data_IF_724877429860
#
_entry.id   IF_724877429860
#
_cell.length_a   1.000
_cell.length_b   1.000
_cell.length_c   1.000
_cell.angle_alpha   90.00
_cell.angle_beta   90.00
_cell.angle_gamma   90.00
#
_symmetry.space_group_name_H-M   'P 1'
#
loop_
_entity.id
_entity.type
_entity.pdbx_description
1 polymer ?
#
# COMPACT_ATOMS: atom_id res chain seq x y z
N UNK A 1 3.59 22.22 16.88
CA UNK A 1 2.98 20.99 16.12
C UNK A 1 2.69 19.68 16.66
N UNK A 2 1.30 19.60 16.23
CA UNK A 2 1.06 18.52 17.16
C UNK A 2 1.11 17.22 16.35
N UNK A 3 0.64 16.05 16.73
CA UNK A 3 1.17 14.63 16.85
C UNK A 3 0.84 14.50 15.45
N UNK A 4 -0.12 14.93 14.69
CA UNK A 4 -0.24 13.88 13.40
C UNK A 4 1.05 14.80 12.33
N UNK A 5 0.95 15.80 12.26
CA UNK A 5 2.14 16.98 11.58
C UNK A 5 3.55 16.16 12.02
N UNK A 6 3.54 15.68 12.88
CA UNK A 6 4.77 15.45 13.49
C UNK A 6 4.97 13.65 13.37
N UNK A 7 3.83 13.11 13.37
CA UNK A 7 4.27 10.96 13.13
C UNK A 7 3.60 10.64 11.67
N UNK A 8 2.55 11.87 10.59
CA UNK A 8 2.19 11.14 9.63
C UNK A 8 3.78 10.98 8.42
N UNK A 9 4.70 11.69 8.70
CA UNK A 9 5.85 11.46 7.61
C UNK A 9 6.50 10.33 8.50
N UNK A 10 6.89 10.02 9.60
CA UNK A 10 7.72 8.77 10.14
C UNK A 10 6.71 7.66 9.81
N UNK A 11 5.64 7.27 9.38
CA UNK A 11 4.46 6.34 9.33
C UNK A 11 4.63 6.23 7.28
N UNK A 12 5.09 7.50 6.80
CA UNK A 12 4.94 7.47 5.69
C UNK A 12 6.55 6.66 4.97
N UNK A 13 7.44 7.00 5.66
CA UNK A 13 8.58 6.66 5.45
C UNK A 13 8.93 4.86 5.54
N UNK A 14 7.58 4.37 6.01
CA UNK A 14 7.24 2.84 6.41
C UNK A 14 6.37 2.46 5.43
N UNK A 15 5.57 3.14 4.41
CA UNK A 15 4.69 2.92 3.80
C UNK A 15 3.26 3.00 4.37
N UNK A 16 3.15 2.79 5.61
CA UNK A 16 1.73 3.15 5.92
C UNK A 16 1.54 4.35 5.89
N UNK A 17 -0.40 4.67 5.51
CA UNK A 17 -0.91 5.83 5.26
C UNK A 17 -1.75 6.06 6.40
N UNK A 18 -1.67 6.91 6.97
CA UNK A 18 -2.19 8.11 8.03
C UNK A 18 -3.15 8.89 7.72
N UNK A 19 -3.95 9.41 8.27
CA UNK A 19 -4.86 10.41 8.29
C UNK A 19 -5.36 11.52 9.81
N UNK A 20 -5.75 12.37 9.53
CA UNK A 20 -6.09 13.61 10.78
C UNK A 20 -7.37 12.89 11.92
N UNK A 21 -7.51 12.52 12.49
CA UNK A 21 -8.66 12.04 13.67
C UNK A 21 -8.84 12.65 14.58
N UNK A 22 -9.87 13.13 14.78
CA UNK A 22 -11.10 13.42 16.23
C UNK A 22 -10.57 12.26 16.98
N UNK A 23 -9.61 12.60 18.10
CA UNK A 23 -9.34 11.07 19.06
C UNK A 23 -10.87 10.48 19.94
N UNK A 24 -11.31 11.57 20.09
CA UNK A 24 -12.34 11.38 21.34
C UNK A 24 -13.27 11.20 20.79
N UNK A 25 -14.05 11.66 19.41
CA UNK A 25 -15.19 11.37 18.68
C UNK A 25 -14.53 10.20 17.53
N UNK A 26 -13.50 9.25 17.67
CA UNK A 26 -12.63 8.87 16.80
C UNK A 26 -13.25 8.90 15.27
N UNK A 27 -13.10 10.44 14.67
CA UNK A 27 -13.69 10.69 13.32
C UNK A 27 -12.87 11.34 12.83
N UNK A 28 -12.25 11.07 11.50
CA UNK A 28 -11.46 11.62 10.06
C UNK A 28 -11.86 12.83 10.62
N UNK A 29 -10.72 13.62 10.19
CA UNK A 29 -11.11 15.22 10.00
C UNK A 29 -11.37 15.23 8.51
N UNK A 30 -11.00 14.28 7.62
CA UNK A 30 -10.96 14.45 5.87
C UNK A 30 -11.64 13.26 5.79
N UNK A 31 -12.44 13.56 4.29
CA UNK A 31 -13.19 12.52 3.62
C UNK A 31 -11.97 11.59 3.04
N UNK A 32 -12.98 11.05 1.98
CA UNK A 32 -12.17 9.68 1.04
C UNK A 32 -10.60 9.21 1.94
N UNK A 33 -10.58 9.26 2.98
CA UNK A 33 -9.09 8.78 4.05
C UNK A 33 -8.85 7.06 3.72
N UNK A 34 -10.18 6.60 3.79
CA UNK A 34 -10.13 4.76 2.84
C UNK A 34 -9.27 4.73 1.67
N UNK A 35 -9.82 5.44 0.79
CA UNK A 35 -8.56 5.78 -1.15
C UNK A 35 -7.30 6.51 -0.53
N UNK A 36 -7.01 6.72 0.64
CA UNK A 36 -5.85 7.49 0.45
C UNK A 36 -4.84 7.02 0.75
N UNK A 37 -3.52 7.22 0.28
CA UNK A 37 -2.10 6.73 0.41
C UNK A 37 -1.14 7.57 1.45
N UNK A 38 -0.02 7.32 1.25
CA UNK A 38 1.11 8.36 1.91
C UNK A 38 0.89 9.60 1.24
N UNK A 39 0.82 9.68 0.17
CA UNK A 39 1.09 10.66 -0.45
C UNK A 39 0.33 12.03 -0.09
N UNK A 40 -1.14 11.26 0.35
CA UNK A 40 -2.64 12.39 0.98
C UNK A 40 -1.83 12.70 2.37
N UNK A 41 -0.97 11.69 3.36
CA UNK A 41 -1.02 11.52 4.37
C UNK A 41 -0.22 12.54 4.77
N UNK A 42 0.75 12.90 3.98
CA UNK A 42 1.94 14.04 3.91
C UNK A 42 1.43 15.38 3.42
N UNK A 43 0.15 15.30 2.40
CA UNK A 43 -0.59 16.89 2.16
C UNK A 43 -0.89 17.52 3.38
N UNK A 44 -1.68 16.50 4.00
CA UNK A 44 -2.66 16.36 5.23
C UNK A 44 -1.79 16.73 6.61
N UNK A 45 -0.77 16.38 6.51
CA UNK A 45 0.23 16.69 7.51
C UNK A 45 0.55 17.94 7.89
N UNK A 46 0.62 18.58 6.67
CA UNK A 46 0.98 20.28 6.56
C UNK A 46 -0.43 20.78 7.01
N UNK A 47 -1.61 19.97 6.42
CA UNK A 47 -2.58 20.89 6.71
C UNK A 47 -3.45 20.85 7.76
N UNK A 48 -3.10 19.91 8.62
CA UNK A 48 -3.66 19.23 10.27
C UNK A 48 -2.26 19.19 10.87
N UNK A 49 -1.22 19.92 10.95
CA UNK A 49 -0.30 20.07 11.86
C UNK A 49 -0.75 20.13 13.29
N UNK A 50 -1.50 20.58 13.72
CA UNK A 50 -1.82 20.70 14.94
C UNK A 50 -3.04 19.62 15.85
N UNK A 51 -3.16 18.70 15.00
CA UNK A 51 -4.13 17.46 14.88
C UNK A 51 -3.65 16.76 16.13
N UNK A 52 -3.73 16.25 17.15
CA UNK A 52 -3.49 15.34 17.95
C UNK A 52 -3.71 14.03 17.56
N UNK A 53 -4.08 13.63 16.63
CA UNK A 53 -5.04 12.17 16.41
C UNK A 53 -4.19 11.79 14.57
N UNK A 54 -3.99 10.64 15.23
CA UNK A 54 -3.53 9.77 13.48
C UNK A 54 -4.51 8.40 13.29
N UNK A 55 -5.20 8.46 12.80
CA UNK A 55 -5.93 7.09 11.95
C UNK A 55 -5.69 6.44 11.03
N UNK A 56 -5.45 5.24 11.01
CA UNK A 56 -5.12 4.09 10.13
C UNK A 56 -6.10 3.06 9.60
N UNK A 57 -5.97 3.20 8.46
CA UNK A 57 -7.10 2.22 7.63
C UNK A 57 -6.30 0.86 7.44
N UNK A 58 -6.94 -0.12 7.81
CA UNK A 58 -6.48 -1.70 7.94
C UNK A 58 -6.38 -2.27 6.32
N UNK A 59 -7.65 -1.99 5.62
CA UNK A 59 -7.39 -2.66 4.42
C UNK A 59 -6.68 -1.89 3.36
N UNK A 60 -6.44 -0.20 3.88
CA UNK A 60 -5.76 -0.07 2.87
C UNK A 60 -3.87 0.07 3.04
N UNK A 61 -3.43 -0.22 3.92
CA UNK A 61 -1.90 -0.78 4.70
C UNK A 61 -1.64 -2.08 5.04
N UNK A 62 -2.80 -2.92 4.41
CA UNK A 62 -3.03 -4.28 4.32
C UNK A 62 -2.55 -5.22 5.94
N UNK A 63 -3.09 -4.10 6.51
CA UNK A 63 -2.96 -4.42 8.60
C UNK A 63 -4.17 -5.16 8.85
N UNK A 64 -4.46 -5.83 9.82
CA UNK A 64 -5.54 -6.66 10.89
C UNK A 64 -4.92 -6.42 12.23
N UNK A 65 -6.06 -6.02 12.46
CA UNK A 65 -5.69 -5.52 14.58
C UNK A 65 -6.81 -6.01 15.28
N UNK A 66 -5.98 -6.49 16.59
CA UNK A 66 -6.77 -7.51 17.18
C UNK A 66 -6.92 -6.58 18.53
N UNK A 67 -7.93 -5.64 18.46
CA UNK A 67 -8.23 -4.79 19.74
C UNK A 67 -8.84 -5.14 21.11
N UNK A 68 -8.13 -5.79 22.36
CA UNK A 68 -8.58 -5.62 23.27
C UNK A 68 -9.09 -4.83 24.58
N UNK A 69 -10.31 -4.52 24.36
CA UNK A 69 -11.33 -3.81 24.95
C UNK A 69 -11.68 -4.38 26.29
N UNK A 70 -10.38 -4.65 27.29
CA UNK A 70 -10.48 -4.97 28.84
C UNK A 70 -9.11 -4.46 29.44
N UNK A 71 -9.10 -4.15 30.54
CA UNK A 71 -7.92 -3.55 31.36
C UNK A 71 -7.23 -5.40 31.77
N UNK A 72 -7.45 -6.15 31.75
CA UNK A 72 -7.44 -7.73 31.87
C UNK A 72 -6.55 -8.20 31.56
N UNK A 73 -4.93 -8.38 32.06
CA UNK A 73 -4.06 -8.43 31.24
C UNK A 73 -3.55 -9.84 30.65
N UNK A 74 -4.52 -10.94 31.86
CA UNK A 74 -4.98 -12.22 31.55
C UNK A 74 -5.73 -12.13 30.13
N UNK A 75 -6.43 -11.82 29.85
CA UNK A 75 -7.38 -11.72 28.53
C UNK A 75 -6.25 -11.40 27.41
N UNK A 76 -5.42 -10.49 27.47
CA UNK A 76 -4.53 -9.85 26.49
C UNK A 76 -3.42 -11.26 26.00
N UNK A 77 -2.78 -11.97 26.93
CA UNK A 77 -2.06 -12.88 27.41
C UNK A 77 -2.75 -14.46 26.61
N UNK A 78 -3.55 -14.18 26.81
CA UNK A 78 -4.55 -15.28 26.08
C UNK A 78 -4.89 -15.33 24.51
N UNK A 79 -5.03 -14.15 24.31
CA UNK A 79 -5.51 -13.59 22.81
C UNK A 79 -4.35 -13.91 22.03
N UNK A 80 -3.01 -13.60 22.80
CA UNK A 80 -1.93 -13.58 21.86
C UNK A 80 -1.13 -15.22 22.13
N UNK A 81 -1.29 -15.79 22.97
CA UNK A 81 -1.01 -17.52 23.26
C UNK A 81 -1.86 -17.94 21.74
N UNK A 82 -3.35 -17.36 21.56
CA UNK A 82 -4.35 -18.18 20.92
C UNK A 82 -4.04 -17.63 19.83
N UNK A 83 -3.63 -16.44 19.05
CA UNK A 83 -3.54 -15.75 17.88
C UNK A 83 -2.05 -15.57 17.39
N UNK A 84 -1.08 -16.05 18.03
CA UNK A 84 0.16 -15.32 17.79
C UNK A 84 0.86 -14.44 18.14
N UNK A 85 1.71 -14.20 18.86
CA UNK A 85 2.47 -13.07 19.41
C UNK A 85 3.07 -11.80 18.05
N UNK A 86 2.15 -10.69 18.59
CA UNK A 86 2.75 -9.37 17.78
C UNK A 86 3.83 -8.88 18.12
N UNK A 87 4.69 -8.23 17.45
CA UNK A 87 5.93 -7.49 17.89
C UNK A 87 5.66 -6.12 17.64
N UNK A 88 4.23 -5.67 17.64
CA UNK A 88 4.02 -4.12 17.42
C UNK A 88 2.47 -4.05 18.45
N UNK A 89 2.69 -3.68 20.01
CA UNK A 89 1.44 -3.17 20.13
C UNK A 89 1.55 -2.11 21.13
N UNK A 90 -0.07 -2.04 21.03
CA UNK A 90 -0.25 -0.30 20.98
C UNK A 90 -0.93 -0.40 22.37
N UNK A 91 -0.91 0.38 23.62
CA UNK A 91 -1.65 0.36 24.68
C UNK A 91 -3.04 1.78 24.60
N UNK A 92 -4.14 1.42 24.35
CA UNK A 92 -5.43 2.16 23.78
C UNK A 92 -5.49 3.18 25.04
N UNK A 93 -5.83 4.61 25.00
CA UNK A 93 -6.44 5.76 25.81
C UNK A 93 -7.58 5.13 26.96
N UNK A 94 -7.62 4.09 27.21
CA UNK A 94 -8.93 3.28 27.77
C UNK A 94 -8.17 2.26 28.77
N UNK A 95 -6.96 2.19 28.42
CA UNK A 95 -5.87 1.29 28.78
C UNK A 95 -6.51 -0.37 28.36
N UNK A 96 -7.12 -0.42 27.22
CA UNK A 96 -7.23 -1.85 26.57
C UNK A 96 -5.77 -2.07 25.48
N UNK A 97 -5.94 -2.90 24.55
CA UNK A 97 -4.21 -3.38 23.92
C UNK A 97 -5.16 -3.38 22.37
N UNK A 98 -4.00 -2.78 21.34
CA UNK A 98 -4.39 -3.04 19.93
C UNK A 98 -2.75 -3.90 19.97
N UNK A 99 -3.04 -4.71 19.44
CA UNK A 99 -1.92 -5.78 18.65
C UNK A 99 -2.37 -6.01 17.20
N UNK A 100 -0.91 -5.24 16.29
CA UNK A 100 -1.19 -5.23 14.84
C UNK A 100 -0.41 -6.98 13.75
N UNK A 101 -1.04 -7.22 12.89
CA UNK A 101 -0.71 -8.08 12.48
C UNK A 101 -0.94 -7.89 10.58
N UNK A 102 -0.08 -8.55 9.69
CA UNK A 102 -0.31 -8.63 8.36
C UNK A 102 -1.56 -9.06 7.84
N UNK A 103 -2.17 -8.24 7.30
CA UNK A 103 -3.85 -8.97 6.71
C UNK A 103 -3.56 -10.44 6.10
N UNK A 104 -4.43 -10.95 5.96
CA UNK A 104 -4.96 -12.34 5.60
C UNK A 104 -6.27 -12.60 5.35
N UNK A 105 -7.08 -11.18 4.89
CA UNK A 105 -8.66 -11.73 4.28
C UNK A 105 -9.26 -11.81 5.09
N UNK A 106 -8.98 -11.25 6.84
CA UNK A 106 -9.87 -11.36 7.79
C UNK A 106 -11.20 -10.14 7.86
N UNK A 107 -12.44 -10.30 8.23
CA UNK A 107 -13.20 -9.45 8.06
C UNK A 107 -13.33 -8.52 9.26
N UNK A 108 -14.07 -7.62 9.17
CA UNK A 108 -14.63 -6.67 10.77
C UNK A 108 -15.06 -7.03 11.42
N UNK A 109 -15.04 -7.75 12.66
CA UNK A 109 -15.81 -8.56 13.28
C UNK A 109 -15.67 -7.37 14.56
N UNK A 110 -17.12 -6.30 15.33
CA UNK A 110 -16.98 -6.31 16.37
C UNK A 110 -17.38 -7.79 17.57
N UNK A 111 -16.78 -7.84 18.75
CA UNK A 111 -16.97 -9.12 19.93
C UNK A 111 -16.66 -10.34 19.13
N UNK A 112 -15.64 -10.12 18.46
CA UNK A 112 -15.54 -11.74 17.54
C UNK A 112 -14.83 -12.66 18.84
N UNK A 113 -14.52 -12.36 20.00
CA UNK A 113 -14.06 -12.81 21.00
C UNK A 113 -14.64 -12.05 22.33
N UNK A 114 -15.13 -12.73 23.17
CA UNK A 114 -15.55 -11.66 25.19
C UNK A 114 -14.66 -10.72 25.00
N UNK A 115 -15.05 -9.28 24.95
CA UNK A 115 -13.93 -8.00 25.06
C UNK A 115 -12.59 -7.66 24.15
N UNK A 116 -12.79 -8.60 22.61
CA UNK A 116 -11.94 -8.68 21.71
C UNK A 116 -12.63 -8.31 20.09
N UNK A 117 -12.37 -7.09 19.52
CA UNK A 117 -12.97 -6.93 18.40
C UNK A 117 -11.75 -7.41 17.33
N UNK A 118 -12.03 -7.91 16.13
CA UNK A 118 -11.32 -8.21 14.88
C UNK A 118 -10.96 -6.93 14.14
N UNK A 119 -10.29 -6.05 13.70
CA UNK A 119 -10.29 -4.59 12.97
C UNK A 119 -9.75 -5.46 11.58
N UNK A 120 -9.60 -6.30 10.95
CA UNK A 120 -9.56 -6.57 8.77
C UNK A 120 -10.16 -5.64 8.38
N UNK A 121 -10.54 -4.34 8.91
CA UNK A 121 -10.99 -3.17 7.69
C UNK A 121 -11.35 -2.04 8.65
N UNK A 122 -11.92 -0.96 8.01
CA UNK A 122 -12.04 -0.21 8.14
C UNK A 122 -10.81 1.07 9.15
N UNK A 123 -11.09 1.81 9.75
CA UNK A 123 -10.39 2.26 10.53
C UNK A 123 -10.03 1.51 11.85
N UNK A 124 -8.75 2.29 12.74
CA UNK A 124 -8.49 2.71 13.55
C UNK A 124 -7.78 3.49 14.48
N UNK A 125 -7.76 4.07 15.55
CA UNK A 125 -6.80 5.33 16.25
C UNK A 125 -5.45 4.62 16.57
N UNK A 126 -3.95 5.18 16.17
CA UNK A 126 -2.98 4.54 15.78
C UNK A 126 -2.40 5.63 16.95
N UNK A 127 -1.34 4.54 17.50
CA UNK A 127 -0.31 5.25 18.49
C UNK A 127 0.30 6.55 17.09
N UNK A 128 1.26 7.77 17.74
CA UNK A 128 1.58 7.94 19.42
C UNK A 128 0.20 9.03 19.26
N UNK A 129 -1.21 9.10 19.12
CA UNK A 129 -2.44 9.80 19.49
C UNK A 129 -2.61 10.15 20.54
N UNK A 130 -2.95 11.32 20.93
CA UNK A 130 -3.67 11.95 21.82
C UNK A 130 -5.38 12.01 22.16
N UNK A 131 -6.54 11.54 22.80
CA UNK A 131 -7.59 11.88 23.44
C UNK A 131 -7.10 12.84 24.89
N UNK A 132 -8.45 13.02 24.69
CA UNK A 132 -8.73 13.67 26.41
C UNK A 132 -8.59 12.78 27.65
N UNK A 133 -8.77 11.53 27.02
CA UNK A 133 -9.09 10.11 28.26
C UNK A 133 -7.50 9.88 28.49
N UNK A 134 -6.30 10.11 27.42
CA UNK A 134 -5.33 9.39 27.78
C UNK A 134 -4.54 9.89 25.90
N UNK A 135 -3.60 8.82 25.66
CA UNK A 135 -2.67 8.32 25.19
C UNK A 135 -2.65 7.14 24.24
N UNK A 136 -2.54 6.72 23.04
CA UNK A 136 -2.58 5.71 22.42
C UNK A 136 -0.82 5.60 22.59
N UNK A 137 -0.01 4.46 22.71
CA UNK A 137 1.18 4.33 23.44
C UNK A 137 1.85 2.63 22.53
N UNK A 138 2.65 3.15 21.95
CA UNK A 138 3.52 1.95 21.83
C UNK A 138 4.20 1.49 22.96
N UNK A 139 4.09 -0.16 23.34
CA UNK A 139 4.57 -0.46 24.40
C UNK A 139 5.52 -1.85 24.28
N UNK A 140 5.36 -2.45 23.05
CA UNK A 140 6.09 -3.10 22.40
C UNK A 140 6.24 -3.10 21.00
N UNK A 141 7.88 -3.27 20.46
CA UNK A 141 8.01 -2.93 19.50
C UNK A 141 8.20 -1.81 18.95
N UNK A 142 8.74 -1.27 17.84
CA UNK A 142 8.47 0.40 16.86
C UNK A 142 7.71 0.56 15.64
N UNK A 143 8.25 1.69 15.04
CA UNK A 143 7.28 1.86 13.76
C UNK A 143 7.66 0.59 12.65
N UNK A 144 9.35 0.68 12.79
CA UNK A 144 9.98 -0.43 12.21
C UNK A 144 9.65 -1.69 12.06
N UNK A 145 8.72 -2.24 12.97
CA UNK A 145 7.89 -3.50 13.47
C UNK A 145 6.34 -4.37 12.21
N UNK A 146 6.38 -2.51 11.80
CA UNK A 146 4.72 -2.70 10.97
C UNK A 146 5.30 -3.32 8.76
N UNK A 147 7.03 -3.21 8.95
CA UNK A 147 7.41 -3.96 7.50
C UNK A 147 7.06 -5.36 7.97
N UNK A 148 7.54 -5.74 8.62
CA UNK A 148 7.56 -7.73 9.05
C UNK A 148 6.41 -7.93 10.26
N UNK A 149 5.30 -8.16 10.15
CA UNK A 149 4.56 -8.51 10.82
C UNK A 149 3.59 -9.51 10.71
N UNK A 150 3.64 -10.47 11.41
CA UNK A 150 3.24 -11.87 11.37
C UNK A 150 1.67 -11.39 10.90
N UNK A 151 1.11 -12.75 10.39
CA UNK A 151 -0.32 -12.79 10.30
C UNK A 151 -1.11 -13.75 11.76
N UNK A 152 -2.33 -13.44 11.72
CA UNK A 152 -3.04 -14.01 12.94
C UNK A 152 -2.94 -15.54 12.70
N UNK A 153 -3.08 -16.07 13.90
CA UNK A 153 -3.11 -17.96 13.64
C UNK A 153 -4.72 -18.37 14.35
N UNK A 154 -5.08 -19.05 14.26
CA UNK A 154 -6.29 -19.79 14.83
C UNK A 154 -7.37 -19.25 14.88
N UNK A 155 -7.82 -18.38 13.31
CA UNK A 155 -8.66 -17.27 13.05
C UNK A 155 -10.12 -18.08 12.63
N UNK A 156 -10.90 -18.41 13.20
CA UNK A 156 -12.87 -19.43 12.41
C UNK A 156 -12.76 -18.65 11.29
N UNK A 157 -13.01 -19.93 10.44
CA UNK A 157 -12.75 -19.48 8.75
C UNK A 157 -14.17 -18.53 8.75
N UNK A 158 -15.03 -17.72 9.14
CA UNK A 158 -16.01 -17.15 9.06
C UNK A 158 -15.95 -15.73 9.49
N UNK A 159 -14.68 -15.62 10.47
CA UNK A 159 -13.96 -14.52 10.55
C UNK A 159 -13.35 -14.13 9.25
N UNK A 160 -12.84 -14.92 8.18
CA UNK A 160 -12.51 -14.31 7.21
C UNK A 160 -13.71 -13.33 6.01
N UNK A 161 -13.20 -12.54 5.22
CA UNK A 161 -14.47 -12.00 4.50
C UNK A 161 -14.73 -13.08 3.31
N UNK A 162 -16.11 -13.58 3.38
CA UNK A 162 -16.61 -13.97 2.19
C UNK A 162 -16.53 -13.67 1.51
N UNK A 163 -15.49 -14.53 0.55
CA UNK A 163 -15.32 -14.46 -0.82
C UNK A 163 -16.68 -14.23 -1.85
N UNK A 164 -16.32 -13.10 -2.00
CA UNK A 164 -17.80 -12.33 -2.84
C UNK A 164 -17.30 -13.72 -4.15
N UNK A 165 -18.40 -13.75 -4.59
CA UNK A 165 -18.69 -15.03 -5.78
C UNK A 165 -17.53 -14.61 -7.01
N UNK A 166 -16.62 -13.67 -6.98
CA UNK A 166 -15.81 -12.99 -7.57
C UNK A 166 -14.54 -12.63 -6.72
N UNK A 167 -14.24 -13.45 -5.75
CA UNK A 167 -13.17 -13.15 -5.05
C UNK A 167 -12.55 -14.83 -4.93
N UNK A 168 -11.50 -15.74 -5.22
CA UNK A 168 -11.80 -16.86 -4.87
C UNK A 168 -10.19 -17.54 -3.82
N UNK A 169 -10.66 -18.45 -3.11
CA UNK A 169 -9.92 -18.98 -2.02
C UNK A 169 -8.96 -19.06 -1.91
N UNK A 170 -7.75 -19.60 -1.55
CA UNK A 170 -6.07 -19.91 -1.57
C UNK A 170 -6.48 -21.17 -1.65
N UNK A 171 -7.48 -21.96 -0.95
CA UNK A 171 -7.62 -23.42 -0.18
C UNK A 171 -7.76 -24.41 -1.62
N UNK A 172 -7.94 -24.32 -2.51
CA UNK A 172 -8.69 -24.80 -3.68
C UNK A 172 -7.86 -25.05 -5.41
N UNK A 173 -6.97 -24.11 -4.69
CA UNK A 173 -6.32 -22.99 -5.91
C UNK A 173 -7.22 -22.29 -6.69
N UNK A 174 -6.79 -21.49 -7.92
CA UNK A 174 -8.19 -20.93 -8.68
C UNK A 174 -8.99 -21.75 -9.60
N UNK A 175 -10.73 -21.15 -9.57
CA UNK A 175 -11.34 -21.91 -10.82
C UNK A 175 -10.44 -22.12 -11.88
N UNK A 176 -11.18 -23.10 -12.38
CA UNK A 176 -11.27 -22.92 -14.05
C UNK A 176 -11.43 -21.77 -15.08
N UNK A 177 -10.68 -20.75 -15.00
CA UNK A 177 -10.67 -19.43 -15.84
C UNK A 177 -10.21 -18.65 -15.18
N UNK A 178 -9.94 -18.73 -14.09
CA UNK A 178 -9.27 -17.50 -12.72
C UNK A 178 -7.82 -17.63 -12.23
N UNK A 179 -7.18 -18.63 -13.09
CA UNK A 179 -6.30 -19.47 -12.63
C UNK A 179 -4.72 -18.42 -13.07
N UNK A 180 -4.66 -18.41 -14.65
CA UNK A 180 -4.26 -17.62 -15.45
C UNK A 180 -3.76 -16.09 -14.84
N UNK A 181 -4.76 -15.51 -14.20
CA UNK A 181 -5.18 -14.41 -13.92
C UNK A 181 -4.46 -14.10 -12.15
N UNK A 182 -4.69 -15.13 -11.77
CA UNK A 182 -3.88 -15.43 -10.24
C UNK A 182 -2.75 -15.84 -10.36
N UNK A 183 -2.00 -16.41 -11.01
CA UNK A 183 -0.59 -17.08 -11.31
C UNK A 183 -0.01 -15.82 -12.00
N UNK A 184 -0.63 -14.82 -12.89
CA UNK A 184 0.00 -13.18 -13.10
C UNK A 184 0.33 -12.45 -11.83
N UNK A 185 -0.87 -12.38 -11.02
CA UNK A 185 -0.58 -11.19 -10.11
C UNK A 185 0.17 -11.79 -9.04
N UNK A 186 0.14 -13.24 -8.57
CA UNK A 186 0.93 -13.32 -7.64
C UNK A 186 2.49 -13.54 -8.43
N UNK A 187 2.88 -13.86 -9.32
CA UNK A 187 4.41 -13.81 -9.74
C UNK A 187 4.83 -12.16 -10.20
N UNK A 188 3.50 -11.29 -10.12
CA UNK A 188 3.81 -9.66 -10.39
C UNK A 188 4.64 -9.35 -8.63
N UNK A 189 4.07 -10.14 -7.56
CA UNK A 189 4.71 -9.99 -6.38
C UNK A 189 6.03 -10.85 -5.65
N UNK A 190 5.55 -12.02 -6.22
CA UNK A 190 7.00 -12.77 -5.85
C UNK A 190 8.24 -13.10 -7.15
N UNK A 191 7.53 -12.45 -8.03
CA UNK A 191 8.80 -12.66 -8.76
C UNK A 191 10.01 -11.28 -9.29
N UNK A 192 9.84 -10.33 -7.99
CA UNK A 192 10.76 -9.31 -8.14
C UNK A 192 12.54 -10.16 -7.71
N UNK A 193 12.26 -10.74 -6.75
CA UNK A 193 13.03 -11.40 -6.94
C UNK A 193 14.44 -12.20 -7.78
N UNK A 194 13.59 -12.90 -9.36
CA UNK A 194 13.95 -13.52 -9.94
C UNK A 194 14.48 -12.82 -11.08
N UNK A 195 16.18 -12.76 -11.26
CA UNK A 195 17.10 -11.96 -11.67
C UNK A 195 16.95 -12.70 -13.19
N UNK A 196 16.60 -13.77 -13.60
CA UNK A 196 16.46 -13.81 -15.50
C UNK A 196 15.09 -14.90 -15.37
N UNK A 197 15.05 -14.91 -16.49
CA UNK A 197 13.30 -15.52 -17.22
C UNK A 197 13.30 -16.65 -16.57
N UNK A 198 14.17 -17.78 -16.53
CA UNK A 198 14.30 -19.33 -16.09
C UNK A 198 13.90 -19.80 -14.88
N UNK A 199 14.77 -18.71 -13.59
CA UNK A 199 14.04 -18.20 -12.17
C UNK A 199 12.45 -18.03 -12.38
N UNK A 200 12.01 -17.03 -13.13
CA UNK A 200 10.63 -16.76 -12.71
C UNK A 200 9.74 -17.47 -13.34
N UNK A 201 10.00 -18.49 -14.01
CA UNK A 201 9.43 -19.81 -14.52
C UNK A 201 9.78 -20.82 -13.83
N UNK A 202 10.67 -20.88 -13.08
CA UNK A 202 10.52 -22.01 -12.05
C UNK A 202 9.87 -21.57 -10.86
N UNK A 203 9.46 -20.00 -10.58
CA UNK A 203 8.69 -19.91 -9.60
C UNK A 203 7.23 -20.03 -10.01
N UNK A 204 7.14 -19.43 -11.37
CA UNK A 204 5.83 -19.57 -11.51
C UNK A 204 4.93 -21.51 -11.84
N UNK A 205 5.88 -22.20 -12.04
CA UNK A 205 5.77 -23.77 -12.20
C UNK A 205 5.72 -24.39 -10.85
N UNK A 206 6.35 -23.98 -9.03
CA UNK A 206 6.46 -23.99 -8.02
C UNK A 206 4.60 -23.70 -7.80
N UNK A 207 4.47 -22.33 -8.48
CA UNK A 207 3.28 -21.75 -7.93
C UNK A 207 1.84 -22.28 -8.68
N UNK A 208 2.06 -22.77 -9.96
CA UNK A 208 1.65 -23.63 -10.46
C UNK A 208 0.77 -25.23 -9.79
N UNK A 209 2.05 -25.94 -9.09
CA UNK A 209 1.93 -26.73 -8.51
C UNK A 209 0.96 -27.14 -7.54
N UNK A 210 0.70 -25.94 -6.75
CA UNK A 210 0.11 -25.55 -5.48
C UNK A 210 -1.70 -25.86 -5.89
N UNK A 211 -1.89 -25.80 -7.24
CA UNK A 211 -3.24 -25.59 -7.78
C UNK A 211 -3.44 -26.50 -7.79
N UNK A 212 -5.23 -26.69 -7.05
CA UNK A 212 -5.36 -28.19 -7.29
C UNK A 212 -6.08 -28.71 -8.93
N UNK A 213 -6.09 -28.28 -9.60
CA UNK A 213 -5.81 -28.21 -11.09
C UNK A 213 -5.08 -27.87 -11.73
N UNK A 214 -3.45 -27.69 -11.89
CA UNK A 214 -2.61 -27.30 -12.58
C UNK A 214 -2.87 -26.69 -13.83
N UNK A 215 -2.53 -25.69 -14.47
CA UNK A 215 -2.46 -24.81 -15.32
C UNK A 215 -1.55 -25.72 -16.82
N UNK A 216 -1.76 -25.91 -17.89
CA UNK A 216 -0.94 -26.93 -18.99
C UNK A 216 0.64 -25.73 -18.38
N UNK A 217 1.83 -26.46 -18.95
CA UNK A 217 2.92 -25.85 -19.01
C UNK A 217 3.30 -24.99 -19.90
N UNK A 218 2.35 -24.76 -21.47
CA UNK A 218 2.31 -23.63 -22.17
C UNK A 218 1.69 -22.83 -21.57
N UNK A 219 0.44 -22.59 -20.62
CA UNK A 219 -0.15 -21.75 -19.98
C UNK A 219 0.70 -20.62 -19.34
N UNK A 220 1.29 -21.97 -18.17
CA UNK A 220 2.18 -21.45 -17.37
C UNK A 220 3.55 -20.73 -17.81
N UNK A 221 4.15 -21.02 -18.92
CA UNK A 221 5.06 -20.58 -19.49
C UNK A 221 4.79 -18.68 -20.49
N UNK A 222 3.55 -18.69 -20.32
CA UNK A 222 2.86 -17.61 -21.37
C UNK A 222 2.41 -16.33 -20.29
N UNK A 223 2.03 -17.29 -18.92
CA UNK A 223 2.20 -16.24 -17.48
C UNK A 223 3.11 -15.83 -17.20
N UNK A 224 4.59 -16.25 -16.97
CA UNK A 224 5.45 -16.07 -16.85
C UNK A 224 6.28 -15.08 -18.06
N UNK A 225 6.17 -15.65 -18.93
CA UNK A 225 6.64 -14.32 -20.37
C UNK A 225 5.94 -12.92 -20.04
N UNK A 226 4.66 -12.96 -19.89
CA UNK A 226 4.13 -12.45 -19.86
C UNK A 226 4.28 -10.66 -18.52
N UNK A 227 4.36 -11.53 -17.22
CA UNK A 227 4.94 -10.93 -16.38
C UNK A 227 7.09 -10.48 -16.50
N UNK A 228 7.04 -11.28 -16.70
CA UNK A 228 8.89 -11.11 -17.72
C UNK A 228 9.08 -9.32 -18.43
N UNK A 229 8.08 -9.76 -19.26
CA UNK A 229 7.73 -8.85 -20.23
C UNK A 229 7.79 -7.46 -19.67
N UNK A 230 6.41 -7.64 -18.62
CA UNK A 230 6.15 -5.87 -18.08
C UNK A 230 7.72 -6.07 -16.79
N UNK A 231 8.60 -7.15 -16.30
CA UNK A 231 10.01 -6.71 -15.80
C UNK A 231 10.94 -5.83 -16.17
N UNK A 232 10.84 -6.80 -18.03
CA UNK A 232 11.86 -6.16 -18.34
C UNK A 232 11.58 -4.89 -19.09
N UNK A 233 10.36 -4.93 -19.14
CA UNK A 233 9.87 -2.94 -19.59
C UNK A 233 10.07 -2.56 -18.31
N UNK A 234 10.32 -2.83 -17.42
CA UNK A 234 10.02 -1.70 -15.59
C UNK A 234 8.56 -1.74 -15.86
N UNK A 235 7.60 -2.24 -15.92
CA UNK A 235 6.03 -1.98 -16.19
C UNK A 235 6.07 -2.34 -14.56
N UNK A 236 6.42 -3.42 -14.00
CA UNK A 236 5.81 -3.77 -12.78
C UNK A 236 5.36 -3.09 -11.86
N UNK A 237 4.14 -2.72 -11.73
CA UNK A 237 3.28 -1.15 -10.96
C UNK A 237 3.09 -2.23 -9.69
N UNK A 238 3.63 -1.65 -8.80
CA UNK A 238 3.01 -1.77 -7.06
C UNK A 238 2.60 -0.64 -6.34
N UNK A 239 1.81 -0.70 -6.21
CA UNK A 239 0.96 0.44 -4.94
C UNK A 239 2.23 1.13 -4.45
N UNK A 240 2.64 2.43 -4.26
CA UNK A 240 3.42 2.79 -3.79
C UNK A 240 4.95 3.65 -4.66
N UNK A 241 5.38 3.15 -6.00
CA UNK A 241 6.32 4.21 -6.06
C UNK A 241 5.75 5.32 -7.13
N UNK A 242 6.46 6.34 -7.27
CA UNK A 242 6.69 7.48 -8.22
C UNK A 242 6.35 7.69 -9.62
N UNK A 243 5.70 8.35 -10.37
CA UNK A 243 5.18 8.77 -11.71
C UNK A 243 6.73 8.83 -12.22
N UNK A 244 7.00 7.52 -13.07
CA UNK A 244 8.42 7.51 -13.52
C UNK A 244 8.30 7.83 -15.33
N UNK A 245 9.05 8.86 -15.86
CA UNK A 245 8.87 8.80 -17.13
C UNK A 245 9.86 8.02 -18.08
N UNK A 246 9.33 6.81 -19.08
CA UNK A 246 10.69 6.25 -19.84
C UNK A 246 10.84 6.50 -21.01
N UNK A 247 12.33 7.10 -21.43
CA UNK A 247 12.41 7.75 -22.64
C UNK A 247 13.15 6.42 -23.56
N UNK A 248 13.21 6.56 -24.71
CA UNK A 248 14.56 5.57 -25.48
C UNK A 248 15.56 6.35 -25.73
N UNK A 249 16.84 5.73 -26.25
CA UNK A 249 18.14 6.21 -25.91
C UNK A 249 18.17 7.31 -26.97
N UNK A 250 17.44 6.93 -27.97
CA UNK A 250 17.18 8.18 -29.11
C UNK A 250 17.02 9.33 -29.28
N UNK A 251 16.21 9.71 -27.68
CA UNK A 251 15.19 10.42 -27.40
C UNK A 251 16.35 11.57 -26.53
N UNK A 252 16.59 10.68 -25.58
CA UNK A 252 18.22 11.12 -24.67
C UNK A 252 18.99 11.56 -25.52
N UNK A 253 19.29 11.17 -26.41
CA UNK A 253 20.45 11.57 -27.36
C UNK A 253 20.21 12.53 -27.93
N UNK A 254 18.62 12.85 -28.51
CA UNK A 254 18.47 13.85 -29.36
C UNK A 254 18.35 15.06 -28.21
N UNK A 255 18.14 15.12 -27.03
CA UNK A 255 18.28 16.27 -25.71
C UNK A 255 19.26 15.85 -24.99
N UNK A 256 20.60 15.35 -25.51
CA UNK A 256 21.79 15.29 -24.68
C UNK A 256 22.58 16.81 -24.48
N UNK A 257 22.36 17.53 -25.66
CA UNK A 257 23.16 18.61 -25.73
C UNK A 257 22.01 20.51 -25.36
N UNK A 258 20.76 19.58 -24.51
CA UNK A 258 20.27 20.34 -24.31
C UNK A 258 18.82 20.05 -23.00
N UNK A 259 19.97 19.85 -21.76
CA UNK A 259 19.19 19.37 -20.40
C UNK A 259 17.30 20.14 -19.97
N UNK A 260 17.03 21.18 -20.93
CA UNK A 260 16.33 21.66 -20.15
C UNK A 260 14.98 20.76 -21.35
N UNK A 261 15.23 20.95 -22.48
CA UNK A 261 14.70 19.87 -23.40
C UNK A 261 14.09 18.72 -22.57
N UNK A 262 14.79 18.14 -22.23
CA UNK A 262 15.25 16.79 -21.78
C UNK A 262 13.92 17.02 -20.44
N UNK A 263 14.24 17.79 -19.81
CA UNK A 263 13.18 17.89 -18.18
C UNK A 263 12.20 18.14 -18.36
N UNK A 264 11.73 19.09 -19.60
CA UNK A 264 10.59 19.38 -19.99
C UNK A 264 10.11 18.27 -20.66
N UNK A 265 10.66 17.42 -21.64
CA UNK A 265 9.95 16.31 -22.24
C UNK A 265 9.31 15.46 -20.78
N UNK A 266 10.32 15.25 -19.68
CA UNK A 266 10.21 14.11 -18.74
C UNK A 266 8.93 14.77 -17.96
N UNK A 267 8.76 15.67 -17.27
CA UNK A 267 7.85 16.14 -16.94
C UNK A 267 6.38 16.23 -17.56
N UNK A 268 6.27 16.10 -19.15
CA UNK A 268 5.74 16.38 -19.78
C UNK A 268 4.38 14.78 -19.81
N UNK A 269 5.87 13.73 -20.36
CA UNK A 269 5.58 11.97 -20.07
C UNK A 269 4.89 11.61 -18.85
N UNK A 270 5.15 12.48 -17.59
CA UNK A 270 4.84 12.26 -16.35
C UNK A 270 3.04 12.52 -16.01
N UNK A 271 3.08 13.55 -16.70
CA UNK A 271 1.50 14.35 -16.85
C UNK A 271 0.87 13.77 -17.86
N UNK A 272 0.96 13.19 -18.80
CA UNK A 272 0.10 12.89 -20.02
C UNK A 272 0.39 11.01 -20.37
N UNK A 273 1.37 10.72 -19.48
CA UNK A 273 1.58 9.25 -19.83
C UNK A 273 0.37 8.44 -19.76
N UNK A 274 -1.04 8.42 -19.12
CA UNK A 274 -2.15 8.31 -19.84
C UNK A 274 -3.02 8.36 -21.36
N UNK A 275 -2.37 9.05 -21.83
CA UNK A 275 -2.45 8.90 -23.55
C UNK A 275 -2.44 8.38 -24.20
N UNK A 276 -1.36 7.30 -24.07
CA UNK A 276 -0.69 6.05 -24.79
C UNK A 276 -0.34 6.29 -26.20
N UNK A 277 0.84 7.26 -26.29
CA UNK A 277 1.36 8.13 -27.15
C UNK A 277 0.80 8.80 -28.15
N UNK A 278 -0.35 9.66 -27.88
CA UNK A 278 -1.18 10.26 -28.59
C UNK A 278 -0.17 11.90 -28.39
N UNK A 279 -0.44 12.01 -29.22
CA UNK A 279 0.07 14.08 -29.42
C UNK A 279 -0.98 15.08 -28.44
N UNK A 280 0.01 15.58 -27.42
CA UNK A 280 -0.60 17.03 -27.25
C UNK A 280 -0.45 18.22 -27.31
N UNK A 281 -0.96 19.14 -27.78
CA UNK A 281 -0.68 20.85 -27.81
C UNK A 281 0.65 21.07 -26.16
N UNK A 282 0.76 21.99 -26.65
CA UNK A 282 2.18 22.69 -25.20
C UNK A 282 1.80 23.96 -25.68
N UNK A 283 0.73 24.87 -24.68
CA UNK A 283 0.13 26.21 -24.60
C UNK A 283 1.74 27.09 -24.57
N UNK A 284 1.76 27.88 -24.85
CA UNK A 284 3.24 28.75 -24.04
C UNK A 284 2.93 28.93 -22.79
N UNK A 285 2.03 29.62 -22.47
CA UNK A 285 1.33 30.20 -21.36
C UNK A 285 1.08 29.33 -20.04
N UNK A 286 0.72 28.42 -20.23
CA UNK A 286 0.73 27.18 -19.57
C UNK A 286 1.41 26.15 -19.23
N UNK A 287 2.08 25.57 -20.22
CA UNK A 287 3.45 25.18 -20.12
C UNK A 287 4.75 25.73 -19.19
N UNK A 288 4.53 27.18 -19.22
CA UNK A 288 5.25 27.97 -18.13
C UNK A 288 4.82 27.81 -16.69
N UNK A 289 3.73 27.70 -16.84
CA UNK A 289 3.63 27.57 -15.41
C UNK A 289 3.52 26.27 -14.60
N UNK A 290 3.49 25.74 -15.59
CA UNK A 290 3.72 23.80 -15.26
C UNK A 290 5.17 23.50 -14.85
N UNK A 291 6.05 24.53 -15.26
CA UNK A 291 7.68 23.86 -15.14
C UNK A 291 8.39 25.32 -14.36
N UNK A 292 7.12 25.91 -13.87
CA UNK A 292 7.68 26.88 -12.98
C UNK A 292 9.46 27.87 -13.64
N UNK A 293 8.86 28.00 -15.03
CA UNK A 293 10.31 28.58 -15.58
C UNK A 293 9.68 29.95 -16.31
N UNK A 294 11.04 30.81 -16.69
CA UNK A 294 10.56 31.93 -17.48
C UNK A 294 10.31 31.12 -18.85
N UNK A 295 9.15 32.40 -19.40
CA UNK A 295 8.59 32.30 -20.52
C UNK A 295 10.05 31.76 -21.93
N UNK A 296 11.01 32.72 -21.90
CA UNK A 296 12.16 32.63 -22.46
C UNK A 296 12.89 30.77 -22.46
N UNK A 297 12.82 31.22 -21.05
CA UNK A 297 13.60 29.13 -21.09
C UNK A 297 12.62 27.93 -21.82
N UNK A 298 10.94 28.47 -20.85
CA UNK A 298 10.30 27.56 -21.98
C UNK A 298 10.12 27.24 -23.43
N UNK A 299 10.13 28.26 -23.73
CA UNK A 299 9.91 28.49 -25.30
C UNK A 299 11.42 28.03 -25.81
N UNK A 300 12.44 28.10 -25.09
CA UNK A 300 13.82 27.50 -26.04
C UNK A 300 13.78 26.04 -25.50
N UNK A 301 13.36 25.66 -24.68
CA UNK A 301 12.79 23.85 -24.54
C UNK A 301 12.27 23.43 -25.36
N UNK A 302 11.00 23.82 -25.45
CA UNK A 302 10.00 23.71 -26.30
C UNK A 302 10.35 23.60 -27.47
N UNK A 303 10.77 24.68 -28.21
CA UNK A 303 11.47 24.93 -29.58
C UNK A 303 12.82 23.54 -30.48
N UNK A 304 13.18 22.70 -29.37
CA UNK A 304 13.94 21.85 -29.28
C UNK A 304 13.28 20.22 -29.02
N UNK A 305 11.93 20.20 -28.92
CA UNK A 305 10.77 19.02 -29.11
C UNK A 305 10.41 19.05 -29.65
#
# INVERSE_FOLDING_TARGET
MGIFGQWAPEYAERGVAVFPVDVDRKKPLVSNYGRAGVRASATWADKFADADGLGIHMGRNALTILDVDTRDERTFADAMDRHGPSPFVVRTQSGGWQAYYAANGEKRQTRAWPCIDLLGNGQAVAAPSRGTKGRYEVIAGDLDDLLDLPTLRNIPADLYRPKAANDTSPADGPAVGQRNQFLFDALRYQGQSASTYEQLEAIAMTLNQSFADPLSPGEVANAARSVWKYKSENRLFVTGCESTAVFGSSLVDQCLNNGDALVLLAKLRQLHAHRKGRAFELPGATGERIMGWSKRRYLKARDHL
#
